data_IF_354128097097
#
_entry.id   IF_354128097097
#
_cell.length_a   1.000
_cell.length_b   1.000
_cell.length_c   1.000
_cell.angle_alpha   90.00
_cell.angle_beta   90.00
_cell.angle_gamma   90.00
#
_symmetry.space_group_name_H-M   'P 1'
#
loop_
_entity.id
_entity.type
_entity.pdbx_description
1 polymer ?
#
# COMPACT_ATOMS: atom_id res chain seq x y z
N UNK A 1 -31.05 13.23 18.83
CA UNK A 1 -30.96 12.31 19.44
C UNK A 1 -29.34 11.64 19.07
N UNK A 2 -28.62 11.33 20.13
CA UNK A 2 -27.05 10.94 19.59
C UNK A 2 -27.61 9.68 20.22
N UNK A 3 -27.28 8.59 18.79
CA UNK A 3 -26.51 7.00 20.05
C UNK A 3 -25.62 6.90 20.37
N UNK A 4 -24.89 6.37 21.44
CA UNK A 4 -23.58 6.44 21.81
C UNK A 4 -23.55 4.83 21.66
N UNK A 5 -22.38 4.26 21.28
CA UNK A 5 -21.27 3.31 21.45
C UNK A 5 -20.93 3.10 19.86
N UNK A 6 -20.85 2.99 19.00
CA UNK A 6 -20.17 2.78 17.64
C UNK A 6 -18.16 2.75 18.21
N UNK A 7 -18.00 1.71 18.18
CA UNK A 7 -16.47 1.56 17.84
C UNK A 7 -15.91 2.04 16.93
N UNK A 8 -14.96 2.68 16.46
CA UNK A 8 -14.39 2.96 15.41
C UNK A 8 -14.17 2.20 14.36
N UNK A 9 -15.15 2.02 13.32
CA UNK A 9 -14.86 0.79 12.15
C UNK A 9 -13.29 0.90 11.46
N UNK A 10 -12.48 -0.02 11.75
CA UNK A 10 -11.70 0.47 11.12
C UNK A 10 -11.32 0.72 9.28
N UNK A 11 -10.78 1.60 9.04
CA UNK A 11 -10.81 2.07 8.01
C UNK A 11 -10.79 0.83 6.37
N UNK A 12 -12.02 0.51 6.31
CA UNK A 12 -12.10 -0.12 5.22
C UNK A 12 -11.81 0.28 3.82
N UNK A 13 -11.40 -0.73 3.08
CA UNK A 13 -10.96 -0.56 1.97
C UNK A 13 -11.91 -0.58 0.97
N UNK A 14 -12.64 -0.46 0.75
CA UNK A 14 -13.73 -0.47 -0.44
C UNK A 14 -13.57 -0.63 -1.79
N UNK A 15 -14.10 -2.37 -2.09
CA UNK A 15 -13.66 -2.02 -3.18
C UNK A 15 -13.88 -1.46 -4.47
N UNK A 16 -13.26 -0.89 -5.25
CA UNK A 16 -14.01 0.43 -6.28
C UNK A 16 -14.33 -0.48 -7.47
N UNK A 17 -15.15 0.08 -8.13
CA UNK A 17 -15.30 -0.78 -9.80
C UNK A 17 -14.30 -0.12 -10.49
N UNK A 18 -15.19 -0.12 -12.13
CA UNK A 18 -14.41 0.77 -12.58
C UNK A 18 -13.87 2.06 -12.87
N UNK A 19 -12.57 2.31 -12.16
CA UNK A 19 -12.23 3.45 -12.05
C UNK A 19 -10.96 3.85 -11.33
N UNK A 20 -11.10 5.05 -10.88
CA UNK A 20 -9.59 5.45 -10.51
C UNK A 20 -9.70 4.97 -8.83
N UNK A 21 -8.81 3.81 -8.31
CA UNK A 21 -8.58 3.62 -6.66
C UNK A 21 -7.64 4.25 -6.05
N UNK A 22 -7.47 4.87 -5.32
CA UNK A 22 -6.98 5.31 -4.34
C UNK A 22 -6.61 4.24 -3.09
N UNK A 23 -4.77 3.96 -3.07
CA UNK A 23 -4.62 3.12 -1.41
C UNK A 23 -3.94 4.15 -0.86
N UNK A 24 -4.47 3.49 0.25
CA UNK A 24 -3.29 4.84 1.36
C UNK A 24 -2.60 3.48 2.46
N UNK A 25 -1.40 3.37 2.72
CA UNK A 25 -0.96 2.51 3.85
C UNK A 25 -0.49 4.02 4.67
N UNK A 26 -0.67 3.12 5.84
CA UNK A 26 -0.44 4.34 7.34
C UNK A 26 0.63 2.83 8.33
N UNK A 27 1.51 2.56 7.74
CA UNK A 27 2.29 2.00 8.80
C UNK A 27 1.95 2.66 10.05
N UNK A 28 1.35 2.27 11.50
CA UNK A 28 0.88 2.64 12.64
C UNK A 28 2.40 2.44 13.42
N UNK A 29 3.15 3.58 14.26
CA UNK A 29 4.44 3.16 14.59
C UNK A 29 4.73 2.08 15.59
N UNK A 30 5.77 1.68 15.00
CA UNK A 30 6.14 0.60 15.56
C UNK A 30 7.55 1.48 16.35
N UNK A 31 7.06 1.65 17.50
CA UNK A 31 8.59 2.28 18.63
C UNK A 31 9.72 1.46 18.45
N UNK A 32 10.46 1.81 17.88
CA UNK A 32 11.61 1.54 17.46
C UNK A 32 12.69 2.49 18.01
N UNK A 33 13.48 2.25 19.30
CA UNK A 33 14.46 3.30 19.60
C UNK A 33 15.44 4.66 18.39
N UNK A 34 15.65 5.53 18.87
CA UNK A 34 16.61 6.28 17.99
C UNK A 34 17.55 5.82 17.49
N UNK A 35 17.86 5.59 16.19
CA UNK A 35 19.29 5.41 15.47
C UNK A 35 19.00 5.90 14.12
N UNK A 36 19.88 7.03 14.03
CA UNK A 36 20.62 6.82 12.43
C UNK A 36 19.95 7.30 11.46
N UNK A 37 20.19 8.44 11.20
CA UNK A 37 20.01 9.22 9.83
C UNK A 37 20.58 9.05 8.88
N UNK A 38 19.82 8.16 8.09
CA UNK A 38 20.06 7.31 6.68
C UNK A 38 18.62 7.36 5.75
N UNK A 39 17.31 8.50 5.59
CA UNK A 39 16.57 8.35 5.39
C UNK A 39 16.21 8.37 3.75
N UNK A 40 15.41 7.52 3.45
CA UNK A 40 15.10 7.23 1.75
C UNK A 40 14.71 8.88 1.30
N UNK A 41 14.91 9.22 0.25
CA UNK A 41 14.36 10.39 -0.36
C UNK A 41 13.21 9.76 -1.04
N UNK A 42 12.23 10.52 -1.11
CA UNK A 42 10.81 9.97 -2.20
C UNK A 42 11.22 9.67 -3.52
N UNK A 43 11.62 10.57 -4.02
CA UNK A 43 12.52 9.91 -5.26
C UNK A 43 13.02 8.58 -5.46
N UNK A 44 14.04 8.55 -4.41
CA UNK A 44 14.72 6.95 -4.18
C UNK A 44 13.63 5.93 -4.18
N UNK A 45 12.89 6.58 -3.19
CA UNK A 45 11.21 5.21 -2.95
C UNK A 45 10.59 5.17 -3.91
N UNK A 46 10.65 6.30 -5.04
CA UNK A 46 10.02 5.80 -6.27
C UNK A 46 10.79 4.89 -7.39
N UNK A 47 11.83 5.35 -7.55
CA UNK A 47 13.11 4.17 -7.75
C UNK A 47 12.47 2.82 -7.81
N UNK A 48 12.85 3.19 -6.34
CA UNK A 48 12.86 1.44 -5.52
C UNK A 48 11.50 0.51 -6.45
N UNK A 49 9.99 1.58 -5.83
CA UNK A 49 9.01 1.02 -6.65
C UNK A 49 8.74 0.51 -8.05
N UNK A 50 9.33 1.70 -8.64
CA UNK A 50 9.41 1.78 -10.12
C UNK A 50 10.23 0.01 -10.60
N UNK A 51 11.56 -0.20 -9.83
CA UNK A 51 12.07 -0.95 -10.02
C UNK A 51 11.28 -2.73 -9.88
N UNK A 52 10.61 -2.61 -8.61
CA UNK A 52 9.74 -3.60 -8.57
C UNK A 52 8.80 -3.67 -9.18
N UNK A 53 7.94 -3.43 -9.56
CA UNK A 53 6.95 -3.30 -10.56
C UNK A 53 7.27 -3.21 -12.21
N UNK A 54 8.41 -2.88 -12.57
CA UNK A 54 8.87 -3.32 -13.29
C UNK A 54 9.49 -5.17 -13.65
N UNK A 55 9.98 -5.60 -12.61
CA UNK A 55 11.01 -7.20 -12.62
C UNK A 55 9.74 -7.94 -13.37
N UNK A 56 10.79 -9.10 -13.38
CA UNK A 56 9.84 -9.95 -14.38
C UNK A 56 8.68 -11.19 -13.42
N UNK A 57 8.94 -10.75 -11.85
CA UNK A 57 8.17 -11.40 -10.57
C UNK A 57 6.88 -11.02 -10.99
N UNK A 58 6.61 -11.46 -9.33
CA UNK A 58 4.56 -11.27 -9.48
C UNK A 58 4.51 -9.56 -9.16
N UNK A 59 5.17 -8.97 -8.72
CA UNK A 59 4.50 -7.61 -8.75
C UNK A 59 4.81 -6.28 -9.96
N UNK A 60 5.14 -7.22 -11.34
CA UNK A 60 4.19 -6.69 -12.29
C UNK A 60 2.69 -6.37 -12.45
N UNK A 61 2.17 -7.17 -11.56
CA UNK A 61 0.33 -7.39 -11.79
C UNK A 61 0.63 -5.28 -11.17
N UNK A 62 1.09 -5.17 -10.46
CA UNK A 62 1.17 -3.92 -10.10
C UNK A 62 1.98 -2.28 -10.98
N UNK A 63 2.12 -2.85 -12.31
CA UNK A 63 2.95 -1.79 -13.21
C UNK A 63 2.31 -0.65 -13.14
N UNK A 64 0.88 -0.19 -13.15
CA UNK A 64 -0.09 0.83 -13.08
C UNK A 64 -0.34 1.63 -12.36
N UNK A 65 0.52 1.32 -10.93
CA UNK A 65 0.67 1.61 -9.76
C UNK A 65 1.48 3.03 -9.73
N UNK A 66 1.01 4.14 -8.92
CA UNK A 66 2.14 5.27 -8.87
C UNK A 66 2.00 5.78 -7.46
N UNK A 67 3.01 6.17 -7.10
CA UNK A 67 3.42 7.14 -5.58
C UNK A 67 3.11 8.49 -6.04
N UNK A 68 2.13 8.77 -5.25
CA UNK A 68 1.48 9.86 -5.06
C UNK A 68 1.81 11.66 -3.80
N UNK A 69 2.09 10.45 -2.96
CA UNK A 69 2.87 10.90 -1.75
C UNK A 69 3.88 10.19 -0.74
N UNK A 70 5.02 10.92 -0.42
CA UNK A 70 5.18 9.68 1.02
C UNK A 70 6.03 10.68 2.18
N UNK A 71 5.64 9.84 2.94
CA UNK A 71 6.27 10.70 4.65
C UNK A 71 6.64 9.36 5.10
N UNK A 72 7.37 9.54 6.57
CA UNK A 72 7.92 8.66 7.29
C UNK A 72 6.95 7.45 7.73
N UNK A 73 6.98 6.77 7.37
CA UNK A 73 6.08 5.24 7.76
C UNK A 73 4.68 5.59 7.12
N UNK A 74 4.30 6.51 6.27
CA UNK A 74 3.12 6.50 5.32
C UNK A 74 3.29 7.08 3.67
N UNK A 75 2.75 6.36 2.90
CA UNK A 75 2.84 6.46 1.98
C UNK A 75 1.20 6.68 1.14
N UNK A 76 1.05 7.25 -0.11
CA UNK A 76 -0.05 7.02 -0.55
C UNK A 76 0.64 6.69 -2.00
N UNK A 77 -0.36 5.92 -2.36
CA UNK A 77 0.09 4.96 -3.85
C UNK A 77 -1.98 5.15 -4.90
N UNK A 78 -1.79 5.55 -5.77
CA UNK A 78 -2.94 5.64 -7.10
C UNK A 78 -2.86 4.04 -7.94
N UNK A 79 -3.87 3.74 -8.29
CA UNK A 79 -3.84 3.01 -9.44
C UNK A 79 -5.38 3.11 -10.55
N UNK A 80 -5.08 3.45 -11.41
CA UNK A 80 -6.50 2.97 -12.22
C UNK A 80 -6.69 1.65 -12.90
N UNK A 81 -8.24 0.97 -12.11
CA UNK A 81 -8.41 -0.09 -12.07
C UNK A 81 -8.74 -0.73 -13.90
N UNK A 82 -8.04 -1.17 -14.67
CA UNK A 82 -8.41 -1.84 -16.02
C UNK A 82 -8.59 -2.97 -16.07
N UNK A 83 -8.87 -3.73 -17.05
CA UNK A 83 -9.83 -4.98 -17.07
C UNK A 83 -8.83 -6.21 -16.68
N UNK A 84 -8.14 -6.29 -17.22
CA UNK A 84 -6.56 -6.79 -16.30
C UNK A 84 -6.46 -6.46 -15.08
N UNK A 85 -7.17 -5.95 -13.75
CA UNK A 85 -7.10 -5.66 -12.63
C UNK A 85 -8.29 -6.39 -12.21
N UNK A 86 -9.52 -7.08 -12.89
CA UNK A 86 -10.57 -7.06 -12.93
C UNK A 86 -11.06 -8.62 -12.52
N UNK A 87 -11.79 -8.83 -11.30
CA UNK A 87 -12.60 -10.15 -11.48
C UNK A 87 -13.32 -10.65 -12.38
N UNK A 88 -13.86 -12.09 -12.62
CA UNK A 88 -15.37 -12.50 -13.58
C UNK A 88 -16.13 -11.37 -13.58
N UNK A 89 -16.75 -10.80 -12.33
CA UNK A 89 -17.80 -10.09 -11.84
C UNK A 89 -17.56 -8.40 -12.72
N UNK A 90 -15.68 -7.76 -13.18
CA UNK A 90 -15.55 -6.74 -13.93
C UNK A 90 -15.55 -5.47 -12.35
N UNK A 91 -15.18 -5.62 -11.11
CA UNK A 91 -14.71 -5.39 -9.82
C UNK A 91 -13.41 -5.65 -9.91
N UNK A 92 -12.39 -4.73 -9.02
CA UNK A 92 -11.42 -5.25 -8.78
C UNK A 92 -10.84 -6.71 -8.27
N UNK A 93 -10.12 -7.43 -8.56
CA UNK A 93 -9.71 -8.00 -7.75
C UNK A 93 -9.38 -8.46 -6.22
N UNK A 94 -9.81 -9.13 -5.65
CA UNK A 94 -9.51 -9.46 -3.73
C UNK A 94 -8.45 -9.66 -3.98
N UNK A 95 -7.61 -11.07 -4.74
CA UNK A 95 -6.01 -10.93 -4.74
C UNK A 95 -5.35 -10.06 -5.17
N UNK A 96 -5.36 -9.10 -6.14
CA UNK A 96 -5.00 -7.59 -6.38
C UNK A 96 -4.70 -6.93 -5.29
N UNK A 97 -5.92 -6.76 -4.78
CA UNK A 97 -6.71 -5.91 -3.91
C UNK A 97 -5.55 -6.15 -2.50
N UNK A 98 -5.10 -7.81 -2.24
CA UNK A 98 -4.21 -8.44 -1.37
C UNK A 98 -2.94 -7.94 -1.51
N UNK A 99 -2.51 -7.84 -2.84
CA UNK A 99 -1.36 -8.07 -3.71
C UNK A 99 -0.86 -6.36 -3.10
N UNK A 100 -2.04 -5.59 -3.28
CA UNK A 100 -1.32 -3.77 -3.09
C UNK A 100 -1.30 -3.44 -1.67
N UNK A 101 -1.89 -4.08 -0.56
CA UNK A 101 -1.98 -3.77 0.39
C UNK A 101 -0.41 -4.38 1.50
N UNK A 102 0.03 -5.57 0.44
CA UNK A 102 1.54 -6.38 0.90
C UNK A 102 2.35 -5.10 0.66
N UNK A 103 2.65 -4.95 -1.18
CA UNK A 103 3.57 -3.92 -1.73
C UNK A 103 3.45 -2.46 -1.00
N UNK A 104 2.48 -2.05 -0.23
CA UNK A 104 2.38 -0.80 -0.03
C UNK A 104 2.73 -0.30 1.26
N UNK A 105 2.28 -1.37 1.78
CA UNK A 105 2.78 -1.77 2.87
C UNK A 105 4.04 -1.91 3.77
N UNK A 106 4.96 -2.72 2.71
CA UNK A 106 6.11 -3.23 2.65
C UNK A 106 7.11 -1.89 2.14
N UNK A 107 6.71 -1.48 1.22
CA UNK A 107 7.14 0.10 0.90
C UNK A 107 7.16 1.57 1.93
N UNK A 108 6.08 0.94 2.43
CA UNK A 108 6.17 2.02 3.45
C UNK A 108 6.74 2.07 4.89
N UNK A 109 7.28 0.66 5.25
CA UNK A 109 8.16 0.03 6.53
C UNK A 109 9.55 0.31 5.67
N UNK A 110 9.50 0.51 4.05
CA UNK A 110 11.36 0.51 3.37
C UNK A 110 11.13 2.28 3.96
N UNK A 111 10.15 3.06 3.47
CA UNK A 111 10.00 4.63 4.01
C UNK A 111 10.39 4.45 5.85
N UNK A 112 10.67 3.96 6.35
CA UNK A 112 10.83 4.58 7.94
C UNK A 112 12.78 4.65 8.25
N UNK A 113 13.13 5.03 9.60
CA UNK A 113 14.46 5.28 9.74
C UNK A 113 15.47 3.60 9.76
N UNK A 114 14.04 2.62 9.82
CA UNK A 114 14.55 1.05 9.43
C UNK A 114 15.42 0.48 8.59
N UNK A 115 14.65 1.30 6.89
CA UNK A 115 14.79 1.26 5.71
C UNK A 115 14.96 -0.08 5.36
N UNK A 116 14.33 -1.26 6.44
CA UNK A 116 14.23 -2.69 5.92
C UNK A 116 13.08 -2.95 5.71
N UNK A 117 12.96 -4.09 4.53
CA UNK A 117 11.69 -4.94 4.31
C UNK A 117 11.51 -6.27 5.19
N UNK A 118 10.03 -6.11 5.30
CA UNK A 118 9.77 -7.28 6.24
C UNK A 118 9.24 -8.33 5.40
N UNK A 119 8.86 -9.69 6.09
CA UNK A 119 8.34 -10.52 5.58
C UNK A 119 6.86 -10.82 6.56
N UNK A 120 5.92 -10.41 5.26
CA UNK A 120 4.28 -10.17 5.97
C UNK A 120 3.81 -11.97 6.45
N UNK A 121 3.67 -11.59 7.85
CA UNK A 121 2.78 -12.64 8.55
C UNK A 121 1.53 -12.93 8.72
N UNK A 122 1.23 -11.63 8.59
CA UNK A 122 -0.53 -11.84 8.59
C UNK A 122 -1.30 -10.67 7.69
N UNK A 123 -1.80 -10.62 7.35
CA UNK A 123 -2.59 -9.65 5.89
C UNK A 123 -4.34 -9.93 6.12
N UNK A 124 -5.06 -8.80 6.68
CA UNK A 124 -6.66 -9.04 7.03
C UNK A 124 -7.22 -8.17 6.11
N UNK A 125 -7.79 -8.33 5.10
CA UNK A 125 -8.42 -7.72 4.16
C UNK A 125 -9.91 -7.63 4.06
N UNK A 126 -11.10 -6.45 4.85
CA UNK A 126 -12.00 -6.88 5.06
C UNK A 126 -13.16 -5.61 3.84
#
# INVERSE_FOLDING_TARGET
PRKPGGKPRPAGVGVPGRGRAVWLAVCRRVAVGRAGSMGFTVESLREAMKYMVESQGFDRVLRKMKLLSATPGKIVCEMKVEEEHTNRGGTLHGGLTATLVDVVSTTALLYTERAMPGVSVDMNIT
#
